data_IF_344158385388
#
_entry.id   IF_344158385388
#
_cell.length_a   1.000
_cell.length_b   1.000
_cell.length_c   1.000
_cell.angle_alpha   90.00
_cell.angle_beta   90.00
_cell.angle_gamma   90.00
#
_symmetry.space_group_name_H-M   'P 1'
#
loop_
_entity.id
_entity.type
_entity.pdbx_description
1 polymer ?
#
# COMPACT_ATOMS: atom_id res chain seq x y z
N UNK A 1 -6.26 -7.47 -22.16
CA UNK A 1 -6.76 -6.91 -20.69
C UNK A 1 -5.97 -5.30 -21.23
N UNK A 2 -7.31 -4.37 -21.34
CA UNK A 2 -7.35 -2.98 -21.65
C UNK A 2 -7.44 -2.38 -19.76
N UNK A 3 -5.89 -1.35 -20.21
CA UNK A 3 -5.76 -1.09 -18.82
C UNK A 3 -6.33 0.32 -18.21
N UNK A 4 -6.31 0.99 -19.30
CA UNK A 4 -6.02 2.66 -19.42
C UNK A 4 -7.59 3.22 -19.36
N UNK A 5 -7.68 3.94 -18.52
CA UNK A 5 -8.84 4.13 -17.87
C UNK A 5 -9.33 4.20 -16.76
N UNK A 6 -8.71 1.96 -16.71
CA UNK A 6 -9.43 1.25 -15.54
C UNK A 6 -8.93 2.04 -13.98
N UNK A 7 -9.62 1.78 -13.00
CA UNK A 7 -9.34 2.08 -11.36
C UNK A 7 -8.04 0.58 -11.60
N UNK A 8 -6.87 0.79 -11.26
CA UNK A 8 -5.98 0.18 -10.54
C UNK A 8 -6.43 -0.62 -9.48
N UNK A 9 -7.05 -0.32 -9.02
CA UNK A 9 -7.68 -1.70 -7.44
C UNK A 9 -8.58 -3.16 -8.26
N UNK A 10 -8.77 -2.87 -9.22
CA UNK A 10 -9.80 -3.81 -10.35
C UNK A 10 -8.27 -4.78 -10.75
N UNK A 11 -7.11 -4.56 -11.03
CA UNK A 11 -5.90 -5.32 -11.23
C UNK A 11 -5.23 -5.70 -9.87
N UNK A 12 -5.53 -4.79 -8.29
CA UNK A 12 -4.54 -5.71 -7.70
C UNK A 12 -5.31 -6.54 -7.29
N UNK A 13 -4.58 -7.40 -6.49
CA UNK A 13 -5.25 -8.47 -5.49
C UNK A 13 -5.75 -7.84 -4.34
N UNK A 14 -7.14 -8.28 -3.79
CA UNK A 14 -7.89 -7.20 -2.94
C UNK A 14 -7.00 -7.49 -1.44
N UNK A 15 -6.16 -8.44 -0.88
CA UNK A 15 -5.55 -7.93 0.15
C UNK A 15 -4.30 -7.15 -0.08
N UNK A 16 -3.81 -6.27 -1.03
CA UNK A 16 -3.34 -5.68 -1.16
C UNK A 16 -3.71 -4.12 -1.25
N UNK A 17 -5.14 -4.01 -1.04
CA UNK A 17 -5.44 -2.74 -1.53
C UNK A 17 -5.62 -1.57 -0.39
N UNK A 18 -5.02 -2.18 0.87
CA UNK A 18 -5.39 -1.24 1.42
C UNK A 18 -4.14 -0.36 1.98
N UNK A 19 -2.66 -1.10 1.51
CA UNK A 19 -1.73 -0.87 1.61
C UNK A 19 -1.57 -0.10 0.12
N UNK A 20 -1.61 -0.54 -0.99
CA UNK A 20 -1.77 0.23 -2.47
C UNK A 20 -2.58 1.57 -2.07
N UNK A 21 -3.60 1.67 -1.59
CA UNK A 21 -4.30 2.87 -1.06
C UNK A 21 -3.33 4.07 -0.11
N UNK A 22 -2.71 3.57 0.73
CA UNK A 22 -2.12 4.32 1.81
C UNK A 22 -0.59 4.74 0.77
N UNK A 23 -0.18 3.76 -0.02
CA UNK A 23 1.14 4.47 -1.15
C UNK A 23 0.56 5.79 -1.95
N UNK A 24 -0.67 5.03 -2.13
CA UNK A 24 -1.56 6.71 -3.23
C UNK A 24 -1.81 8.10 -2.30
N UNK A 25 -1.86 7.78 -0.85
CA UNK A 25 -1.90 9.04 -0.48
C UNK A 25 -3.17 9.17 -0.08
N UNK A 26 -3.97 8.24 -0.27
CA UNK A 26 -5.81 8.08 -0.31
C UNK A 26 -6.12 7.77 1.49
N UNK A 27 -6.42 8.60 2.15
CA UNK A 27 -7.18 8.43 3.32
C UNK A 27 -8.13 7.62 3.65
N UNK A 28 -8.16 6.50 3.43
CA UNK A 28 -9.22 5.78 3.95
C UNK A 28 -10.12 6.07 5.21
N UNK A 29 -11.39 5.58 4.96
CA UNK A 29 -11.93 6.05 6.06
C UNK A 29 -11.85 5.45 7.18
N UNK A 30 -11.45 5.43 8.42
CA UNK A 30 -11.72 4.38 9.78
C UNK A 30 -12.83 4.29 9.74
N UNK A 31 -12.87 2.96 9.61
CA UNK A 31 -13.84 2.00 8.92
C UNK A 31 -13.68 0.66 8.33
N UNK A 32 -13.85 -0.02 9.81
CA UNK A 32 -13.88 -1.85 9.23
C UNK A 32 -12.37 -2.56 8.59
N UNK A 33 -12.05 -2.24 10.12
CA UNK A 33 -10.98 -4.09 10.20
C UNK A 33 -11.97 -5.07 10.41
N UNK A 34 -11.62 -5.64 9.32
CA UNK A 34 -12.33 -6.89 10.15
C UNK A 34 -11.27 -7.44 11.20
N UNK A 35 -12.11 -7.33 12.46
CA UNK A 35 -11.80 -8.25 13.58
C UNK A 35 -13.59 -9.24 14.17
N UNK A 36 -13.39 -9.99 13.35
CA UNK A 36 -14.04 -11.30 13.70
C UNK A 36 -13.58 -11.47 14.95
N UNK A 37 -13.88 -10.95 16.03
CA UNK A 37 -14.00 -11.45 17.34
C UNK A 37 -15.31 -10.86 18.37
N UNK A 38 -15.85 -12.30 18.73
CA UNK A 38 -16.71 -12.41 19.75
C UNK A 38 -17.72 -12.21 19.94
N UNK A 39 -18.77 -12.19 19.87
CA UNK A 39 -20.36 -11.65 20.45
C UNK A 39 -20.29 -11.78 22.00
N UNK A 40 -20.81 -10.63 22.71
CA UNK A 40 -21.38 -10.88 23.94
C UNK A 40 -22.55 -10.26 23.74
N UNK A 41 -23.80 -10.68 24.12
CA UNK A 41 -24.90 -10.05 24.92
C UNK A 41 -24.98 -9.71 25.72
N UNK A 42 -25.92 -8.15 26.04
CA UNK A 42 -26.07 -8.16 27.64
C UNK A 42 -26.65 -6.91 27.67
N UNK A 43 -28.06 -7.06 28.41
CA UNK A 43 -29.08 -5.78 28.10
C UNK A 43 -28.94 -4.25 29.04
N UNK A 44 -30.09 -4.07 29.26
CA UNK A 44 -30.60 -2.49 30.10
C UNK A 44 -30.19 -1.33 29.90
N UNK A 45 -30.80 -0.53 30.10
CA UNK A 45 -31.32 0.47 31.22
C UNK A 45 -31.48 1.76 30.21
N UNK A 46 -32.89 2.30 30.81
CA UNK A 46 -33.45 3.54 30.46
C UNK A 46 -33.06 4.31 31.66
N UNK A 47 -32.73 5.46 30.75
CA UNK A 47 -33.19 6.72 31.97
C UNK A 47 -32.85 8.40 30.94
N UNK A 48 -33.56 9.11 31.39
CA UNK A 48 -33.58 10.88 31.01
C UNK A 48 -33.38 11.62 31.31
N UNK A 49 -33.23 12.96 30.71
CA UNK A 49 -32.69 14.40 31.15
C UNK A 49 -31.95 14.27 32.06
N UNK A 50 -30.70 15.57 31.54
CA UNK A 50 -30.74 17.28 32.71
C UNK A 50 -29.66 17.76 31.69
N UNK A 51 -30.38 19.01 31.00
CA UNK A 51 -29.50 19.83 30.87
C UNK A 51 -28.69 21.22 31.29
N UNK A 52 -27.60 21.24 30.90
CA UNK A 52 -26.48 22.19 31.37
C UNK A 52 -25.65 23.11 30.48
N UNK A 53 -25.93 24.49 30.22
CA UNK A 53 -25.07 24.83 29.03
C UNK A 53 -23.86 25.33 29.48
N UNK A 54 -22.61 25.11 29.18
CA UNK A 54 -21.79 25.52 29.33
C UNK A 54 -20.62 25.68 27.96
N UNK A 55 -20.29 26.63 27.45
CA UNK A 55 -19.83 26.94 26.43
C UNK A 55 -18.03 27.50 26.57
N UNK A 56 -17.90 25.57 25.94
CA UNK A 56 -16.60 25.38 25.67
C UNK A 56 -16.20 25.56 23.92
N UNK A 57 -15.43 26.87 23.51
CA UNK A 57 -15.02 26.79 22.18
C UNK A 57 -14.06 25.45 22.04
N UNK A 58 -13.77 24.51 20.64
CA UNK A 58 -13.45 23.98 20.48
C UNK A 58 -11.90 24.29 20.20
N UNK A 59 -11.23 24.08 20.77
CA UNK A 59 -9.51 23.89 20.32
C UNK A 59 -9.10 23.17 19.86
N UNK A 60 -8.88 23.81 18.32
CA UNK A 60 -8.32 23.37 17.02
C UNK A 60 -7.38 22.41 17.63
N UNK A 61 -7.68 20.97 17.28
CA UNK A 61 -6.84 20.39 17.52
C UNK A 61 -5.48 20.64 16.56
N UNK A 62 -4.13 20.61 17.25
CA UNK A 62 -3.34 21.18 16.77
C UNK A 62 -2.52 20.38 15.42
N UNK A 63 -3.39 20.66 13.93
CA UNK A 63 -3.12 20.28 12.84
C UNK A 63 -1.14 20.23 13.50
N UNK A 64 -0.65 19.19 13.10
CA UNK A 64 0.64 18.49 13.35
C UNK A 64 1.02 18.98 11.34
N UNK A 65 1.07 20.88 11.60
CA UNK A 65 1.52 21.30 10.19
C UNK A 65 2.83 20.75 9.94
N UNK A 66 3.18 20.10 8.31
CA UNK A 66 3.85 19.08 7.68
C UNK A 66 4.85 20.05 7.91
N UNK A 67 6.10 19.83 8.83
CA UNK A 67 7.46 20.43 8.62
C UNK A 67 7.62 20.51 7.52
N UNK A 68 8.13 21.67 7.32
CA UNK A 68 9.15 21.84 6.23
C UNK A 68 10.38 21.07 5.80
N UNK A 69 10.03 19.86 5.79
CA UNK A 69 11.15 18.79 5.45
C UNK A 69 11.11 18.80 4.08
N UNK A 70 12.45 18.79 3.28
CA UNK A 70 12.32 18.11 1.88
C UNK A 70 11.40 17.73 0.88
N UNK A 71 10.48 18.36 0.16
CA UNK A 71 9.56 17.13 -0.49
C UNK A 71 9.29 15.73 -0.93
N UNK A 72 11.30 15.69 -1.36
CA UNK A 72 11.77 14.91 -2.17
C UNK A 72 11.79 13.81 -2.08
N UNK A 73 12.02 13.37 -0.84
CA UNK A 73 11.89 11.88 0.05
C UNK A 73 10.57 11.30 0.41
N UNK A 74 9.97 12.32 0.69
CA UNK A 74 8.56 11.67 1.48
C UNK A 74 7.47 11.75 0.20
N UNK A 75 7.82 11.75 -1.21
CA UNK A 75 7.19 12.06 -2.15
C UNK A 75 7.34 10.49 -3.36
N UNK A 76 8.82 9.83 -3.07
CA UNK A 76 9.02 8.82 -3.78
C UNK A 76 8.42 7.39 -2.66
N UNK A 77 8.22 6.43 -3.81
CA UNK A 77 7.19 5.28 -3.59
C UNK A 77 7.77 4.22 -4.27
N UNK A 78 8.51 3.05 -3.61
CA UNK A 78 8.84 1.66 -3.25
C UNK A 78 8.07 0.63 -3.03
N UNK A 79 7.02 0.21 -3.26
CA UNK A 79 6.47 -1.31 -2.69
C UNK A 79 6.00 -2.72 -3.91
N UNK A 80 6.15 -3.46 -3.19
CA UNK A 80 5.12 -4.54 -3.98
C UNK A 80 3.73 -4.82 -3.88
N UNK A 81 2.74 -5.18 -4.83
CA UNK A 81 1.70 -5.27 -5.21
C UNK A 81 1.59 -6.52 -5.89
N UNK A 82 0.17 -7.81 -6.13
CA UNK A 82 0.06 -8.54 -6.73
C UNK A 82 -0.92 -7.88 -7.65
N UNK A 83 -0.33 -8.04 -8.88
CA UNK A 83 -1.54 -7.89 -10.43
C UNK A 83 -2.04 -8.88 -10.88
N UNK A 84 -2.84 -8.44 -11.52
CA UNK A 84 -3.72 -10.20 -11.95
C UNK A 84 -2.86 -10.02 -13.24
N UNK A 85 -2.80 -11.51 -13.60
CA UNK A 85 -1.74 -11.74 -14.94
C UNK A 85 -2.64 -12.77 -15.59
N UNK A 86 -2.97 -12.61 -17.20
CA UNK A 86 -3.48 -13.31 -17.63
C UNK A 86 -2.21 -14.04 -18.71
N UNK A 87 -1.03 -14.39 -17.98
CA UNK A 87 -0.01 -14.65 -18.48
C UNK A 87 -0.12 -16.99 -18.00
N UNK A 88 -1.16 -17.57 -18.80
CA UNK A 88 -0.90 -19.13 -18.36
C UNK A 88 -0.15 -19.69 -18.73
N UNK A 89 0.93 -20.16 -17.98
CA UNK A 89 1.85 -20.75 -17.95
C UNK A 89 1.79 -22.01 -18.74
N UNK A 90 1.64 -22.49 -20.08
CA UNK A 90 1.77 -23.20 -21.26
C UNK A 90 2.53 -24.30 -20.19
N UNK A 91 2.25 -25.50 -19.16
CA UNK A 91 2.57 -26.66 -18.83
C UNK A 91 3.00 -26.65 -17.73
N UNK A 92 2.65 -26.03 -16.93
CA UNK A 92 2.83 -26.32 -15.08
C UNK A 92 1.37 -26.05 -14.40
N UNK A 93 0.89 -27.20 -13.94
CA UNK A 93 -0.41 -27.40 -13.19
C UNK A 93 -0.30 -26.66 -11.94
N UNK A 94 0.59 -25.22 -11.84
CA UNK A 94 0.69 -24.94 -10.54
C UNK A 94 -0.57 -23.77 -11.05
N UNK A 95 -1.35 -24.02 -10.25
CA UNK A 95 -3.07 -22.86 -10.28
C UNK A 95 -1.56 -21.59 -9.55
N UNK A 96 -1.07 -21.12 -10.11
CA UNK A 96 -1.14 -19.62 -9.82
C UNK A 96 -2.44 -18.61 -9.71
N UNK A 97 -2.88 -17.97 -8.63
CA UNK A 97 -4.33 -17.58 -8.67
C UNK A 97 -4.56 -16.55 -9.87
N UNK A 98 -3.54 -16.51 -10.85
CA UNK A 98 -4.10 -15.53 -12.05
C UNK A 98 -2.97 -14.21 -11.13
N UNK A 99 -2.51 -14.12 -10.59
CA UNK A 99 -1.45 -12.80 -10.34
C UNK A 99 0.05 -12.97 -10.04
N UNK A 100 0.82 -11.95 -10.47
CA UNK A 100 2.34 -11.80 -10.25
C UNK A 100 2.36 -10.82 -9.29
N UNK A 101 3.66 -10.86 -8.72
CA UNK A 101 4.39 -9.58 -7.68
C UNK A 101 5.05 -8.72 -8.49
N UNK A 102 4.36 -7.35 -8.30
CA UNK A 102 5.46 -6.56 -9.41
C UNK A 102 5.93 -5.35 -7.93
N UNK A 103 7.25 -5.42 -8.61
CA UNK A 103 7.84 -3.99 -8.04
C UNK A 103 7.46 -3.00 -8.55
N UNK A 104 7.02 -2.13 -7.80
CA UNK A 104 6.44 -0.68 -8.19
C UNK A 104 7.50 0.53 -7.63
N UNK A 105 8.07 1.20 -8.49
CA UNK A 105 8.87 2.49 -8.00
C UNK A 105 8.46 3.67 -8.83
N UNK A 106 8.71 4.50 -8.05
CA UNK A 106 7.94 6.20 -8.58
C UNK A 106 7.70 7.36 -7.72
N UNK A 107 7.40 8.22 -7.79
CA UNK A 107 7.14 9.48 -7.10
C UNK A 107 5.68 9.85 -7.89
N UNK A 108 4.96 10.48 -6.27
CA UNK A 108 3.93 10.90 -6.32
C UNK A 108 3.76 12.30 -6.44
N UNK A 109 2.86 12.82 -7.27
CA UNK A 109 2.62 14.54 -7.37
C UNK A 109 2.03 15.07 -6.76
N UNK A 110 2.18 16.17 -6.71
CA UNK A 110 0.99 16.88 -6.01
C UNK A 110 0.96 18.60 -6.19
N UNK A 111 -0.02 19.19 -6.20
CA UNK A 111 -0.18 20.27 -6.34
C UNK A 111 -0.10 21.39 -5.30
N UNK A 112 0.87 21.90 -5.34
CA UNK A 112 0.65 23.25 -3.89
C UNK A 112 0.27 24.72 -4.99
N UNK A 113 -1.04 24.65 -4.07
CA UNK A 113 -1.73 26.28 -4.13
C UNK A 113 -1.09 27.04 -3.19
N UNK A 114 -0.73 27.83 -4.04
CA UNK A 114 -0.54 29.28 -3.36
C UNK A 114 -1.18 30.37 -3.15
N UNK A 115 -1.82 30.54 -2.13
CA UNK A 115 -2.95 32.47 -2.11
C UNK A 115 -2.25 32.83 -1.85
N UNK A 116 -2.06 34.16 -1.39
CA UNK A 116 -1.46 35.01 -0.89
C UNK A 116 -1.59 35.24 1.00
N UNK A 117 -2.69 34.58 1.24
CA UNK A 117 -2.40 34.16 3.05
C UNK A 117 -3.20 33.05 3.62
N UNK A 118 -3.11 32.01 3.28
CA UNK A 118 -3.50 30.74 3.61
C UNK A 118 -2.72 29.64 2.91
N UNK A 119 -2.28 29.16 3.78
CA UNK A 119 -1.83 27.31 3.55
C UNK A 119 -2.61 26.60 3.25
N UNK A 120 -3.14 26.31 1.72
CA UNK A 120 -3.57 25.48 1.02
C UNK A 120 -3.35 24.16 1.48
N UNK A 121 -4.66 23.06 1.53
CA UNK A 121 -3.42 21.60 1.83
C UNK A 121 -3.02 21.21 0.03
N UNK A 122 -2.21 20.08 0.37
CA UNK A 122 -1.32 20.07 -0.74
C UNK A 122 -2.18 18.79 -1.59
N UNK A 123 -2.54 18.75 -2.46
CA UNK A 123 -3.76 18.10 -3.53
C UNK A 123 -2.51 17.25 -4.20
N UNK A 124 -2.73 15.97 -3.64
CA UNK A 124 -2.33 14.79 -4.53
C UNK A 124 -2.80 14.37 -5.88
N UNK A 125 -1.87 14.74 -6.52
CA UNK A 125 -2.53 14.65 -7.88
C UNK A 125 -2.85 13.44 -8.93
N UNK A 126 -1.54 12.35 -8.23
CA UNK A 126 -1.70 11.18 -8.50
C UNK A 126 -0.13 10.48 -8.61
N UNK A 127 0.04 9.09 -8.81
CA UNK A 127 1.48 8.31 -8.88
C UNK A 127 1.95 8.50 -10.35
N UNK A 128 3.49 8.39 -10.43
CA UNK A 128 3.72 8.19 -11.86
C UNK A 128 4.87 7.19 -11.81
N UNK A 129 4.75 5.84 -11.96
CA UNK A 129 5.43 4.45 -11.95
C UNK A 129 6.59 3.88 -12.68
N UNK A 130 7.50 3.31 -12.74
CA UNK A 130 7.55 1.74 -13.41
C UNK A 130 7.76 0.89 -13.00
N UNK A 131 6.82 -0.07 -13.50
CA UNK A 131 6.79 -1.42 -12.56
C UNK A 131 7.42 -2.56 -13.29
N UNK A 132 8.42 -3.42 -12.43
CA UNK A 132 9.24 -4.83 -12.79
C UNK A 132 8.20 -5.79 -11.92
N UNK A 133 7.91 -6.76 -12.88
CA UNK A 133 7.76 -7.83 -12.17
C UNK A 133 8.60 -9.17 -12.24
N UNK A 134 8.51 -9.55 -10.89
CA UNK A 134 9.47 -10.38 -10.28
C UNK A 134 10.06 -11.30 -11.29
N UNK A 135 11.30 -11.70 -11.56
CA UNK A 135 11.56 -13.03 -12.21
C UNK A 135 10.53 -14.40 -11.63
N UNK A 136 10.17 -15.32 -12.51
CA UNK A 136 9.95 -16.42 -11.86
C UNK A 136 10.36 -17.41 -10.59
N UNK A 137 10.42 -17.88 -10.16
CA UNK A 137 10.92 -18.50 -8.52
C UNK A 137 11.91 -19.61 -9.40
N UNK A 138 11.63 -20.25 -10.56
CA UNK A 138 12.48 -20.51 -11.30
C UNK A 138 14.04 -20.42 -11.07
N UNK A 139 14.70 -20.92 -10.67
CA UNK A 139 16.48 -20.77 -10.55
C UNK A 139 16.81 -20.80 -12.33
N UNK A 140 16.15 -21.68 -13.05
CA UNK A 140 17.09 -22.21 -14.31
C UNK A 140 16.89 -20.90 -15.45
N UNK A 141 15.99 -19.85 -15.14
CA UNK A 141 15.86 -18.54 -15.88
C UNK A 141 16.43 -17.80 -15.39
N UNK A 142 17.53 -17.58 -14.57
CA UNK A 142 18.02 -16.14 -13.93
C UNK A 142 19.29 -16.52 -14.10
N UNK A 143 20.28 -15.14 -15.10
CA UNK A 143 21.30 -15.55 -15.28
C UNK A 143 22.03 -14.42 -14.44
N UNK A 144 23.05 -15.53 -13.38
CA UNK A 144 23.82 -14.90 -12.72
C UNK A 144 25.33 -14.39 -13.25
N UNK A 145 25.70 -13.23 -13.06
CA UNK A 145 27.04 -12.63 -13.13
C UNK A 145 28.17 -12.97 -12.54
N UNK A 146 29.37 -12.77 -12.83
CA UNK A 146 30.57 -13.14 -12.27
C UNK A 146 30.69 -12.25 -10.83
N UNK A 147 29.83 -10.87 -10.37
CA UNK A 147 29.69 -10.70 -9.46
C UNK A 147 28.54 -11.11 -8.50
N UNK A 148 27.57 -11.90 -8.64
CA UNK A 148 26.31 -12.29 -8.06
C UNK A 148 26.33 -13.93 -7.23
N UNK A 149 26.16 -13.79 -6.48
CA UNK A 149 26.24 -15.37 -5.64
C UNK A 149 24.36 -16.02 -5.42
N UNK A 150 24.58 -17.73 -5.17
CA UNK A 150 23.16 -17.74 -4.52
C UNK A 150 23.32 -18.16 -3.58
N UNK A 151 22.30 -17.97 -2.23
CA UNK A 151 21.94 -18.32 -0.73
C UNK A 151 20.64 -19.10 -1.10
N UNK A 152 20.54 -20.20 -0.76
CA UNK A 152 19.49 -20.83 -0.35
C UNK A 152 19.23 -20.75 1.38
N UNK A 153 17.78 -19.78 2.05
CA UNK A 153 17.30 -19.76 2.93
C UNK A 153 16.29 -20.71 3.64
N UNK A 154 15.98 -20.85 4.77
CA UNK A 154 14.11 -21.03 5.07
C UNK A 154 13.69 -20.06 5.34
N UNK A 155 12.67 -19.88 5.53
CA UNK A 155 11.82 -18.61 5.77
C UNK A 155 12.13 -17.79 6.54
N UNK A 156 13.00 -18.35 8.16
CA UNK A 156 13.62 -17.55 9.06
C UNK A 156 14.50 -17.28 8.25
N UNK A 157 15.31 -17.26 7.38
CA UNK A 157 16.32 -16.61 6.73
C UNK A 157 17.32 -17.27 7.32
N UNK A 158 17.27 -18.56 7.76
CA UNK A 158 18.68 -19.58 7.98
C UNK A 158 19.33 -19.98 6.50
N UNK A 159 20.23 -19.42 6.42
CA UNK A 159 21.41 -20.28 4.96
C UNK A 159 21.26 -22.08 5.51
N UNK A 160 20.95 -22.17 4.75
CA UNK A 160 20.93 -24.18 4.15
C UNK A 160 22.14 -24.27 3.18
N UNK A 161 22.14 -23.58 2.04
CA UNK A 161 22.95 -23.94 0.95
C UNK A 161 23.68 -22.48 1.01
N UNK A 162 24.98 -21.70 0.36
CA UNK A 162 25.56 -20.80 -0.32
C UNK A 162 26.55 -21.72 -1.11
N UNK A 163 26.38 -21.06 -2.35
CA UNK A 163 27.35 -20.99 -3.47
C UNK A 163 28.88 -20.81 -3.17
N UNK A 164 29.26 -22.44 -3.63
CA UNK A 164 31.23 -21.61 -3.18
C UNK A 164 32.00 -21.14 -4.95
N UNK A 165 31.41 -19.53 -4.58
CA UNK A 165 32.44 -18.81 -6.00
C UNK A 165 33.77 -18.69 -5.60
#
# INVERSE_FOLDING_TARGET
VELTGSSVFDYIHPGDHAETAEQLGMKLPPGRGLSLSQGNVNEDGASSASSSSHSETPEPVESSSPSLLAPDKHLERSFFIRMKSTLTKRGVHIKSSGFKVIHVTGRLRIRMALTHSRSVPVQILGLVVVAHALPPPTINEVRIDCQMFVTRVNLDLKIIYCENR
#
